data_IF_120931929235
#
_entry.id   IF_120931929235
#
_cell.length_a   1.000
_cell.length_b   1.000
_cell.length_c   1.000
_cell.angle_alpha   90.00
_cell.angle_beta   90.00
_cell.angle_gamma   90.00
#
_symmetry.space_group_name_H-M   'P 1'
#
loop_
_entity.id
_entity.type
_entity.pdbx_description
1 polymer ?
2 non-polymer ?
3 non-polymer ?
4 non-polymer ?
5 water ?
#
# COMPACT_ATOMS: atom_id res chain seq x y z
N UNK A 2 31.94 4.37 2.13
CA UNK A 2 31.86 2.95 1.66
C UNK A 2 31.76 2.86 0.12
N UNK A 3 31.73 1.63 -0.40
CA UNK A 3 31.50 1.43 -1.83
C UNK A 3 30.31 0.50 -2.02
N UNK A 4 29.73 0.52 -3.21
CA UNK A 4 28.70 -0.45 -3.58
C UNK A 4 29.34 -1.82 -3.68
N UNK A 5 28.61 -2.90 -3.32
CA UNK A 5 29.22 -4.23 -3.39
C UNK A 5 29.56 -4.63 -4.82
N UNK A 6 30.63 -5.42 -4.97
CA UNK A 6 31.12 -5.82 -6.27
C UNK A 6 30.04 -6.50 -7.14
N UNK A 7 29.20 -7.36 -6.53
CA UNK A 7 28.19 -8.08 -7.31
C UNK A 7 27.13 -7.14 -7.92
N UNK A 8 26.86 -6.05 -7.22
CA UNK A 8 25.91 -5.05 -7.71
C UNK A 8 26.55 -4.24 -8.85
N UNK A 9 27.77 -3.78 -8.60
CA UNK A 9 28.55 -3.06 -9.64
C UNK A 9 28.71 -3.89 -10.91
N UNK A 10 28.81 -5.21 -10.76
CA UNK A 10 29.00 -6.08 -11.92
C UNK A 10 27.84 -5.96 -12.92
N UNK A 11 26.64 -5.75 -12.40
CA UNK A 11 25.43 -5.76 -13.21
C UNK A 11 24.80 -4.41 -13.44
N UNK A 12 25.13 -3.42 -12.59
CA UNK A 12 24.50 -2.10 -12.63
C UNK A 12 25.48 -0.96 -12.51
N UNK A 13 25.15 0.16 -13.16
CA UNK A 13 25.84 1.44 -12.91
C UNK A 13 24.95 2.31 -12.06
N UNK A 14 25.42 2.69 -10.88
CA UNK A 14 24.61 3.50 -9.95
C UNK A 14 24.64 4.99 -10.31
N UNK A 15 23.48 5.64 -10.18
CA UNK A 15 23.35 7.07 -10.45
C UNK A 15 22.82 7.85 -9.25
N UNK A 16 21.99 8.87 -9.52
CA UNK A 16 21.52 9.84 -8.54
C UNK A 16 20.52 9.27 -7.54
N UNK A 17 20.39 9.94 -6.40
CA UNK A 17 19.40 9.62 -5.40
C UNK A 17 18.06 10.15 -5.90
N UNK A 18 17.03 9.31 -5.83
CA UNK A 18 15.68 9.68 -6.27
C UNK A 18 14.77 10.04 -5.09
N UNK A 19 15.03 9.42 -3.96
CA UNK A 19 14.20 9.59 -2.76
C UNK A 19 14.88 8.98 -1.56
N UNK A 20 14.27 9.12 -0.39
CA UNK A 20 14.81 8.53 0.84
C UNK A 20 13.76 8.28 1.93
N UNK A 21 14.05 7.32 2.80
CA UNK A 21 13.21 7.01 3.95
C UNK A 21 14.07 7.00 5.19
N UNK A 22 13.48 6.51 6.29
CA UNK A 22 14.19 6.39 7.56
C UNK A 22 15.21 5.26 7.51
N UNK A 23 14.91 4.25 6.71
CA UNK A 23 15.74 3.04 6.62
C UNK A 23 16.88 3.14 5.59
N UNK A 24 16.77 4.08 4.65
CA UNK A 24 17.77 4.24 3.60
C UNK A 24 17.33 5.18 2.50
N UNK A 25 17.74 4.87 1.27
CA UNK A 25 17.36 5.71 0.14
C UNK A 25 17.08 4.89 -1.11
N UNK A 26 16.55 5.56 -2.13
CA UNK A 26 16.29 4.95 -3.44
C UNK A 26 17.18 5.64 -4.47
N UNK A 27 17.95 4.83 -5.21
CA UNK A 27 18.86 5.34 -6.23
C UNK A 27 18.38 4.96 -7.61
N UNK A 28 18.64 5.85 -8.56
CA UNK A 28 18.55 5.51 -9.96
C UNK A 28 19.75 4.62 -10.30
N UNK A 29 19.55 3.62 -11.15
CA UNK A 29 20.66 2.81 -11.64
C UNK A 29 20.35 2.37 -13.06
N UNK A 30 21.38 1.93 -13.77
CA UNK A 30 21.18 1.44 -15.12
C UNK A 30 21.64 0.00 -15.17
N UNK A 31 20.79 -0.88 -15.67
CA UNK A 31 21.19 -2.27 -15.86
C UNK A 31 22.12 -2.33 -17.06
N UNK A 32 23.32 -2.89 -16.87
CA UNK A 32 24.31 -2.90 -17.97
C UNK A 32 23.82 -3.69 -19.19
N UNK A 33 23.21 -4.85 -18.94
CA UNK A 33 22.76 -5.76 -20.00
C UNK A 33 21.83 -5.07 -21.02
N UNK A 34 20.94 -4.22 -20.51
CA UNK A 34 19.84 -3.64 -21.29
C UNK A 34 19.98 -2.14 -21.51
N UNK A 35 20.85 -1.50 -20.72
CA UNK A 35 20.98 -0.04 -20.67
C UNK A 35 19.69 0.66 -20.25
N UNK A 36 18.85 -0.05 -19.52
CA UNK A 36 17.57 0.47 -19.08
C UNK A 36 17.64 0.87 -17.62
N UNK A 37 16.79 1.81 -17.25
CA UNK A 37 16.77 2.35 -15.89
C UNK A 37 16.05 1.41 -14.92
N UNK A 38 16.59 1.32 -13.72
CA UNK A 38 15.96 0.59 -12.61
C UNK A 38 16.03 1.48 -11.36
N UNK A 39 15.30 1.11 -10.31
CA UNK A 39 15.44 1.78 -9.03
C UNK A 39 16.08 0.80 -8.08
N UNK A 40 16.96 1.31 -7.22
CA UNK A 40 17.59 0.47 -6.21
C UNK A 40 17.31 1.03 -4.83
N UNK A 41 16.59 0.26 -4.04
CA UNK A 41 16.28 0.61 -2.67
C UNK A 41 17.40 0.09 -1.79
N UNK A 42 18.03 0.99 -1.05
CA UNK A 42 19.09 0.60 -0.13
C UNK A 42 18.53 0.62 1.29
N UNK A 43 18.70 -0.50 1.98
CA UNK A 43 18.27 -0.57 3.39
C UNK A 43 19.51 -0.80 4.28
N UNK A 44 19.81 0.21 5.08
CA UNK A 44 20.94 0.20 5.98
C UNK A 44 20.81 -0.94 6.99
N UNK A 45 21.89 -1.70 7.18
CA UNK A 45 21.90 -2.76 8.20
C UNK A 45 22.27 -2.20 9.57
N UNK A 61 11.74 -6.97 8.42
CA UNK A 61 12.32 -8.23 7.97
C UNK A 61 12.50 -8.28 6.45
N UNK A 62 13.73 -8.03 6.00
CA UNK A 62 14.02 -7.94 4.57
C UNK A 62 13.91 -9.29 3.86
N UNK A 63 14.39 -10.34 4.51
CA UNK A 63 14.30 -11.67 3.92
C UNK A 63 12.88 -12.08 3.57
N UNK A 64 11.93 -11.86 4.50
CA UNK A 64 10.53 -12.17 4.23
C UNK A 64 9.96 -11.23 3.16
N UNK A 65 10.37 -9.97 3.21
CA UNK A 65 9.94 -8.99 2.21
C UNK A 65 10.29 -9.50 0.80
N UNK A 66 11.53 -9.94 0.62
CA UNK A 66 11.99 -10.46 -0.68
C UNK A 66 11.18 -11.67 -1.10
N UNK A 67 10.95 -12.59 -0.16
CA UNK A 67 10.13 -13.77 -0.41
C UNK A 67 8.72 -13.41 -0.85
N UNK A 68 8.12 -12.45 -0.15
CA UNK A 68 6.82 -11.91 -0.58
C UNK A 68 6.88 -11.27 -1.98
N UNK A 69 7.84 -10.37 -2.21
CA UNK A 69 7.92 -9.67 -3.51
C UNK A 69 8.07 -10.65 -4.69
N UNK A 70 8.86 -11.71 -4.48
CA UNK A 70 9.08 -12.72 -5.53
C UNK A 70 7.83 -13.55 -5.88
N UNK A 71 6.97 -13.75 -4.89
CA UNK A 71 5.80 -14.61 -5.06
C UNK A 71 4.61 -13.86 -5.68
N UNK A 72 4.51 -12.57 -5.41
CA UNK A 72 3.35 -11.80 -5.86
C UNK A 72 3.44 -11.44 -7.33
N UNK A 73 2.28 -11.39 -7.99
CA UNK A 73 2.22 -11.04 -9.41
C UNK A 73 0.93 -10.28 -9.72
N UNK A 74 1.00 -8.96 -9.59
CA UNK A 74 -0.16 -8.13 -9.86
C UNK A 74 0.32 -6.81 -10.47
N UNK A 75 -0.43 -6.25 -11.44
CA UNK A 75 0.04 -5.03 -12.08
C UNK A 75 0.14 -3.81 -11.17
N UNK A 76 -0.51 -3.86 -10.00
CA UNK A 76 -0.46 -2.73 -9.06
C UNK A 76 0.43 -2.98 -7.83
N UNK A 77 1.32 -3.96 -7.96
CA UNK A 77 2.29 -4.25 -6.90
C UNK A 77 3.66 -4.33 -7.52
N UNK A 78 4.62 -3.63 -6.90
CA UNK A 78 5.97 -3.53 -7.46
C UNK A 78 6.62 -4.92 -7.60
N UNK A 79 7.43 -5.09 -8.64
CA UNK A 79 8.16 -6.35 -8.84
C UNK A 79 9.62 -6.16 -8.51
N UNK A 80 10.22 -7.19 -7.91
CA UNK A 80 11.63 -7.20 -7.61
C UNK A 80 12.38 -7.75 -8.83
N UNK A 81 13.50 -7.12 -9.17
CA UNK A 81 14.34 -7.59 -10.26
C UNK A 81 15.60 -8.27 -9.77
N UNK A 82 16.10 -7.87 -8.59
CA UNK A 82 17.34 -8.40 -8.04
C UNK A 82 17.48 -8.05 -6.56
N UNK A 83 18.39 -8.75 -5.89
CA UNK A 83 18.59 -8.56 -4.47
C UNK A 83 20.04 -8.84 -4.12
N UNK A 84 20.64 -7.94 -3.35
CA UNK A 84 22.01 -8.13 -2.88
C UNK A 84 22.05 -7.91 -1.38
N UNK A 85 22.54 -8.92 -0.68
CA UNK A 85 22.71 -8.90 0.76
C UNK A 85 24.20 -8.69 1.07
N UNK A 86 24.58 -7.44 1.33
CA UNK A 86 25.97 -7.10 1.60
C UNK A 86 26.08 -6.29 2.90
N UNK A 87 26.92 -5.26 2.90
CA UNK A 87 27.03 -4.38 4.07
C UNK A 87 25.68 -3.74 4.37
N UNK A 88 24.98 -3.34 3.31
CA UNK A 88 23.56 -2.99 3.39
C UNK A 88 22.77 -3.95 2.50
N UNK A 89 21.45 -3.87 2.55
CA UNK A 89 20.62 -4.59 1.60
C UNK A 89 20.35 -3.73 0.40
N UNK A 90 20.34 -4.37 -0.77
CA UNK A 90 20.04 -3.67 -2.01
C UNK A 90 18.92 -4.41 -2.72
N UNK A 91 17.79 -3.74 -2.90
CA UNK A 91 16.67 -4.35 -3.60
C UNK A 91 16.51 -3.63 -4.93
N UNK A 92 16.66 -4.37 -6.03
CA UNK A 92 16.52 -3.77 -7.37
C UNK A 92 15.07 -3.96 -7.82
N UNK A 93 14.45 -2.85 -8.22
CA UNK A 93 13.04 -2.88 -8.63
C UNK A 93 12.82 -2.08 -9.90
N UNK A 94 11.65 -2.25 -10.50
CA UNK A 94 11.29 -1.41 -11.62
C UNK A 94 11.29 0.06 -11.18
N UNK A 95 11.74 0.93 -12.07
CA UNK A 95 11.70 2.37 -11.81
C UNK A 95 10.31 2.95 -12.09
N UNK A 96 9.73 3.59 -11.07
CA UNK A 96 8.41 4.22 -11.20
C UNK A 96 8.64 5.70 -11.46
N UNK A 97 8.53 6.09 -12.73
CA UNK A 97 9.00 7.40 -13.17
C UNK A 97 8.18 8.58 -12.64
N UNK A 98 6.98 8.30 -12.17
CA UNK A 98 6.14 9.30 -11.52
C UNK A 98 6.47 9.59 -10.05
N UNK A 99 7.31 8.75 -9.46
CA UNK A 99 7.69 8.90 -8.05
C UNK A 99 6.56 8.56 -7.08
N UNK A 100 6.63 9.15 -5.88
CA UNK A 100 5.70 8.82 -4.78
C UNK A 100 4.42 9.62 -4.84
N UNK A 101 3.30 8.98 -4.48
CA UNK A 101 2.03 9.72 -4.32
C UNK A 101 2.16 10.88 -3.33
N UNK A 102 3.01 10.67 -2.31
CA UNK A 102 3.24 11.66 -1.26
C UNK A 102 3.47 13.06 -1.82
N UNK A 103 4.21 13.13 -2.93
CA UNK A 103 4.60 14.43 -3.49
C UNK A 103 3.47 15.14 -4.22
N UNK A 104 2.42 14.38 -4.53
CA UNK A 104 1.21 14.92 -5.16
C UNK A 104 0.20 15.50 -4.17
N UNK A 105 0.36 15.15 -2.90
CA UNK A 105 -0.63 15.52 -1.87
C UNK A 105 -0.05 16.36 -0.74
N UNK A 106 1.26 16.55 -0.76
CA UNK A 106 1.94 17.33 0.27
C UNK A 106 1.63 18.83 0.07
N UNK A 107 1.69 19.62 1.14
CA UNK A 107 1.44 21.08 1.08
C UNK A 107 0.03 21.44 0.66
N UNK A 108 -0.94 20.67 1.15
CA UNK A 108 -2.37 20.87 0.85
C UNK A 108 -2.76 20.77 -0.63
N UNK A 109 -1.83 20.29 -1.46
CA UNK A 109 -2.12 20.10 -2.88
C UNK A 109 -3.22 19.08 -3.03
N UNK A 110 -4.06 19.25 -4.04
CA UNK A 110 -5.07 18.23 -4.24
C UNK A 110 -5.43 17.81 -5.66
N UNK A 111 -5.46 16.49 -5.80
CA UNK A 111 -5.81 15.77 -7.01
C UNK A 111 -7.28 15.95 -7.32
N UNK A 112 -7.61 16.05 -8.60
CA UNK A 112 -9.00 16.01 -9.04
C UNK A 112 -9.66 14.74 -8.52
N UNK A 113 -10.94 14.85 -8.15
CA UNK A 113 -11.67 13.69 -7.68
C UNK A 113 -11.54 12.49 -8.63
N UNK A 114 -11.58 12.75 -9.95
CA UNK A 114 -11.39 11.70 -10.95
C UNK A 114 -10.04 10.98 -10.84
N UNK A 115 -8.98 11.74 -10.55
CA UNK A 115 -7.64 11.17 -10.38
C UNK A 115 -7.60 10.34 -9.11
N UNK A 116 -8.17 10.89 -8.03
CA UNK A 116 -8.32 10.15 -6.77
C UNK A 116 -8.98 8.80 -6.99
N UNK A 117 -10.06 8.79 -7.76
CA UNK A 117 -10.79 7.55 -8.01
C UNK A 117 -9.94 6.55 -8.79
N UNK A 118 -9.24 7.03 -9.81
CA UNK A 118 -8.38 6.17 -10.62
C UNK A 118 -7.26 5.56 -9.76
N UNK A 119 -6.60 6.38 -8.95
CA UNK A 119 -5.52 5.83 -8.08
C UNK A 119 -6.08 4.89 -7.03
N UNK A 120 -7.21 5.29 -6.43
CA UNK A 120 -7.75 4.53 -5.32
C UNK A 120 -8.30 3.20 -5.76
N UNK A 121 -8.91 3.16 -6.93
CA UNK A 121 -9.34 1.89 -7.53
C UNK A 121 -8.16 0.89 -7.60
N UNK A 122 -7.01 1.38 -8.06
CA UNK A 122 -5.82 0.54 -8.19
C UNK A 122 -5.28 0.12 -6.83
N UNK A 123 -5.27 1.03 -5.86
CA UNK A 123 -4.84 0.66 -4.50
C UNK A 123 -5.72 -0.46 -3.97
N UNK A 124 -7.02 -0.34 -4.21
CA UNK A 124 -7.96 -1.37 -3.77
C UNK A 124 -7.72 -2.71 -4.45
N UNK A 125 -7.49 -2.69 -5.77
CA UNK A 125 -7.18 -3.94 -6.49
C UNK A 125 -5.93 -4.61 -5.92
N UNK A 126 -4.92 -3.79 -5.62
CA UNK A 126 -3.65 -4.29 -5.07
C UNK A 126 -3.87 -4.89 -3.70
N UNK A 127 -4.56 -4.16 -2.83
CA UNK A 127 -4.76 -4.66 -1.45
C UNK A 127 -5.70 -5.86 -1.43
N UNK A 128 -6.70 -5.87 -2.30
CA UNK A 128 -7.56 -7.03 -2.45
C UNK A 128 -6.73 -8.25 -2.78
N UNK A 129 -5.81 -8.08 -3.72
CA UNK A 129 -4.95 -9.16 -4.16
C UNK A 129 -4.05 -9.65 -3.01
N UNK A 130 -3.48 -8.71 -2.25
CA UNK A 130 -2.72 -9.07 -1.06
C UNK A 130 -3.56 -9.94 -0.12
N UNK A 131 -4.75 -9.46 0.23
CA UNK A 131 -5.58 -10.17 1.23
C UNK A 131 -6.02 -11.55 0.75
N UNK A 132 -6.34 -11.66 -0.54
CA UNK A 132 -6.62 -12.96 -1.17
C UNK A 132 -5.46 -13.93 -1.05
N UNK A 133 -4.24 -13.40 -1.08
CA UNK A 133 -3.03 -14.18 -1.01
C UNK A 133 -2.44 -14.31 0.40
N UNK A 134 -3.23 -13.91 1.39
CA UNK A 134 -2.86 -14.04 2.82
C UNK A 134 -1.72 -13.14 3.28
N UNK A 135 -1.64 -11.94 2.69
CA UNK A 135 -0.62 -10.96 3.05
C UNK A 135 -1.30 -9.70 3.56
N UNK A 136 -0.85 -9.21 4.71
CA UNK A 136 -1.29 -7.89 5.19
C UNK A 136 -0.13 -6.95 5.04
N UNK A 137 -0.38 -5.80 4.42
CA UNK A 137 0.73 -4.90 4.10
C UNK A 137 1.31 -4.22 5.36
N UNK A 138 0.45 -3.59 6.14
CA UNK A 138 0.78 -2.94 7.43
C UNK A 138 1.51 -1.61 7.39
N UNK A 139 1.83 -1.12 6.21
CA UNK A 139 2.46 0.20 6.12
C UNK A 139 1.96 0.99 4.92
N UNK A 140 0.64 0.92 4.67
CA UNK A 140 0.10 1.70 3.55
C UNK A 140 0.10 3.19 3.90
N UNK A 141 0.72 3.98 3.02
CA UNK A 141 0.82 5.44 3.18
C UNK A 141 1.22 6.01 1.82
N UNK A 142 1.06 7.32 1.62
CA UNK A 142 1.35 7.89 0.29
C UNK A 142 2.79 7.67 -0.20
N UNK A 143 3.74 7.58 0.72
CA UNK A 143 5.15 7.29 0.38
C UNK A 143 5.32 5.93 -0.28
N UNK A 144 4.40 5.02 0.03
CA UNK A 144 4.46 3.63 -0.47
C UNK A 144 3.55 3.35 -1.64
N UNK A 145 3.01 4.41 -2.25
CA UNK A 145 2.22 4.30 -3.46
C UNK A 145 3.04 5.01 -4.53
N UNK A 146 3.52 4.24 -5.51
CA UNK A 146 4.36 4.81 -6.58
C UNK A 146 3.59 4.99 -7.87
N UNK A 147 3.94 6.04 -8.63
CA UNK A 147 3.24 6.36 -9.87
C UNK A 147 4.11 6.03 -11.09
N UNK A 148 3.49 5.46 -12.12
CA UNK A 148 4.23 4.97 -13.29
C UNK A 148 4.73 6.06 -14.23
N UNK A 149 4.12 7.24 -14.19
CA UNK A 149 4.58 8.35 -15.01
C UNK A 149 4.26 9.70 -14.39
N UNK A 150 4.74 10.77 -15.02
CA UNK A 150 4.48 12.13 -14.56
C UNK A 150 3.11 12.62 -15.04
N UNK A 151 2.45 11.85 -15.90
CA UNK A 151 1.06 12.12 -16.33
C UNK A 151 0.09 11.82 -15.20
N UNK A 152 -0.97 12.61 -15.07
CA UNK A 152 -2.00 12.41 -14.04
C UNK A 152 -2.68 11.05 -14.17
N UNK A 153 -3.05 10.68 -15.40
CA UNK A 153 -3.62 9.37 -15.67
C UNK A 153 -2.51 8.33 -15.83
N UNK A 154 -2.27 7.56 -14.77
CA UNK A 154 -1.15 6.62 -14.82
C UNK A 154 -1.44 5.41 -13.95
N UNK A 155 -0.61 4.39 -14.09
CA UNK A 155 -0.68 3.23 -13.19
C UNK A 155 -0.01 3.55 -11.87
N UNK A 156 -0.53 2.94 -10.80
CA UNK A 156 0.14 2.99 -9.53
C UNK A 156 0.57 1.59 -9.09
N UNK A 157 1.62 1.55 -8.28
CA UNK A 157 2.06 0.29 -7.69
C UNK A 157 2.38 0.49 -6.21
N UNK A 158 1.96 -0.46 -5.39
CA UNK A 158 2.24 -0.48 -3.96
C UNK A 158 3.64 -1.06 -3.73
N UNK A 159 4.37 -0.50 -2.79
CA UNK A 159 5.69 -0.98 -2.45
C UNK A 159 5.85 -1.11 -0.92
N UNK A 160 7.03 -1.56 -0.51
CA UNK A 160 7.48 -1.68 0.88
C UNK A 160 6.73 -2.74 1.67
N UNK A 161 7.27 -3.97 1.64
CA UNK A 161 6.68 -5.06 2.37
C UNK A 161 7.50 -5.41 3.61
N UNK A 162 8.21 -4.39 4.11
CA UNK A 162 9.17 -4.52 5.20
C UNK A 162 8.57 -4.89 6.55
N UNK A 163 7.28 -4.60 6.72
CA UNK A 163 6.60 -4.99 7.97
C UNK A 163 5.33 -5.78 7.72
N UNK A 164 5.22 -6.36 6.52
CA UNK A 164 4.05 -7.16 6.17
C UNK A 164 3.97 -8.45 6.97
N UNK A 165 2.76 -9.00 7.05
CA UNK A 165 2.47 -10.21 7.83
C UNK A 165 1.89 -11.26 6.86
N UNK A 166 2.40 -12.49 6.98
CA UNK A 166 1.87 -13.60 6.21
C UNK A 166 0.88 -14.36 7.09
N UNK A 167 -0.36 -14.48 6.61
CA UNK A 167 -1.38 -15.27 7.31
C UNK A 167 -1.22 -16.75 7.07
N UNK A 168 -1.52 -17.52 8.10
CA UNK A 168 -1.53 -18.99 8.00
C UNK A 168 -2.27 -19.50 9.21
N UNK A 169 -2.16 -20.80 9.47
CA UNK A 169 -2.76 -21.37 10.67
C UNK A 169 -2.17 -20.69 11.89
N UNK A 170 -3.04 -20.26 12.79
CA UNK A 170 -2.64 -19.57 13.99
C UNK A 170 -2.50 -20.54 15.17
N UNK A 171 -1.81 -20.09 16.20
CA UNK A 171 -1.73 -20.82 17.47
C UNK A 171 -3.14 -20.95 18.05
N UNK A 172 -3.95 -19.90 17.88
CA UNK A 172 -5.34 -19.91 18.39
C UNK A 172 -6.15 -21.08 17.82
N UNK A 173 -6.02 -21.33 16.51
CA UNK A 173 -6.72 -22.42 15.84
C UNK A 173 -6.31 -23.76 16.47
N UNK A 174 -5.02 -23.95 16.68
CA UNK A 174 -4.50 -25.14 17.33
C UNK A 174 -5.07 -25.24 18.77
N UNK A 175 -5.10 -24.11 19.45
CA UNK A 175 -5.68 -24.03 20.80
C UNK A 175 -7.14 -24.52 20.85
N UNK A 176 -7.95 -24.12 19.87
CA UNK A 176 -9.38 -24.45 19.87
C UNK A 176 -9.70 -25.90 19.51
N UNK A 177 -8.70 -26.64 19.05
CA UNK A 177 -8.91 -28.06 18.75
C UNK A 177 -9.07 -28.93 19.99
N UNK A 178 -8.47 -28.49 21.10
CA UNK A 178 -8.56 -29.24 22.36
C UNK A 178 -9.65 -28.74 23.28
N UNK A 179 -9.76 -29.38 24.44
CA UNK A 179 -10.71 -28.98 25.48
C UNK A 179 -10.03 -27.89 26.32
N UNK A 180 -10.75 -26.79 26.60
CA UNK A 180 -10.13 -25.64 27.28
C UNK A 180 -10.02 -25.74 28.81
N UNK A 181 -9.94 -26.97 29.35
CA UNK A 181 -9.83 -27.21 30.81
C UNK A 181 -8.85 -26.27 31.53
N UNK A 182 -7.70 -26.02 30.88
CA UNK A 182 -6.62 -25.25 31.51
C UNK A 182 -6.43 -23.88 30.85
N UNK A 183 -7.31 -23.58 29.91
CA UNK A 183 -7.17 -22.40 29.05
C UNK A 183 -7.70 -21.12 29.68
N UNK A 184 -6.87 -20.07 29.68
CA UNK A 184 -7.23 -18.74 30.19
C UNK A 184 -8.40 -18.03 29.44
N UNK A 185 -9.21 -17.26 30.17
CA UNK A 185 -10.42 -16.71 29.57
C UNK A 185 -10.12 -15.70 28.47
N UNK A 186 -9.02 -14.95 28.60
CA UNK A 186 -8.67 -13.95 27.58
C UNK A 186 -8.44 -14.58 26.20
N UNK A 187 -7.99 -15.82 26.17
CA UNK A 187 -7.76 -16.52 24.92
C UNK A 187 -9.12 -16.80 24.27
N UNK A 188 -10.07 -17.28 25.05
CA UNK A 188 -11.44 -17.52 24.52
C UNK A 188 -12.10 -16.21 24.08
N UNK A 189 -11.89 -15.14 24.85
CA UNK A 189 -12.42 -13.82 24.46
C UNK A 189 -11.85 -13.35 23.13
N UNK A 190 -10.57 -13.66 22.86
CA UNK A 190 -9.90 -13.20 21.65
C UNK A 190 -10.48 -13.81 20.37
N UNK A 191 -11.24 -14.90 20.55
CA UNK A 191 -11.83 -15.60 19.42
C UNK A 191 -12.85 -14.73 18.68
N UNK A 192 -13.50 -13.84 19.41
CA UNK A 192 -14.53 -12.98 18.81
C UNK A 192 -13.98 -12.10 17.70
N UNK A 193 -12.72 -11.68 17.85
CA UNK A 193 -12.12 -10.71 16.94
C UNK A 193 -10.97 -11.23 16.07
N UNK A 194 -10.51 -12.45 16.32
CA UNK A 194 -9.41 -13.03 15.56
C UNK A 194 -9.65 -13.12 14.06
N UNK A 195 -8.61 -12.89 13.28
CA UNK A 195 -8.73 -13.07 11.83
C UNK A 195 -9.20 -11.80 11.13
N UNK A 196 -9.13 -10.68 11.83
CA UNK A 196 -9.46 -9.38 11.22
C UNK A 196 -8.25 -8.45 11.15
N UNK A 197 -7.05 -9.01 11.26
CA UNK A 197 -5.85 -8.16 11.23
C UNK A 197 -5.77 -7.42 9.88
N UNK A 198 -6.28 -8.05 8.80
CA UNK A 198 -6.26 -7.42 7.48
C UNK A 198 -7.01 -6.08 7.44
N UNK A 199 -7.94 -5.87 8.38
CA UNK A 199 -8.70 -4.61 8.42
C UNK A 199 -7.83 -3.37 8.69
N UNK A 200 -6.64 -3.55 9.24
CA UNK A 200 -5.74 -2.38 9.45
C UNK A 200 -5.38 -1.75 8.10
N UNK A 201 -5.28 -2.58 7.05
CA UNK A 201 -4.96 -2.05 5.68
C UNK A 201 -6.12 -1.22 5.14
N UNK A 202 -7.36 -1.65 5.43
CA UNK A 202 -8.54 -0.90 4.99
C UNK A 202 -8.65 0.45 5.70
N UNK A 203 -8.26 0.50 6.96
CA UNK A 203 -8.23 1.77 7.69
C UNK A 203 -7.21 2.70 7.03
N UNK A 204 -6.00 2.18 6.78
CA UNK A 204 -4.95 3.00 6.16
C UNK A 204 -5.39 3.52 4.79
N UNK A 205 -6.02 2.66 4.00
CA UNK A 205 -6.59 3.09 2.71
C UNK A 205 -7.57 4.24 2.90
N UNK A 206 -8.41 4.13 3.93
CA UNK A 206 -9.35 5.21 4.24
C UNK A 206 -8.67 6.53 4.51
N UNK A 207 -7.56 6.49 5.24
CA UNK A 207 -6.80 7.71 5.58
C UNK A 207 -6.16 8.28 4.31
N UNK A 208 -5.58 7.40 3.48
CA UNK A 208 -4.99 7.82 2.18
C UNK A 208 -6.07 8.49 1.30
N UNK A 209 -7.24 7.85 1.21
CA UNK A 209 -8.33 8.37 0.38
C UNK A 209 -8.77 9.75 0.90
N UNK A 210 -8.91 9.88 2.21
CA UNK A 210 -9.27 11.18 2.84
C UNK A 210 -8.24 12.26 2.46
N UNK A 211 -6.96 11.93 2.57
CA UNK A 211 -5.88 12.86 2.19
C UNK A 211 -5.91 13.23 0.71
N UNK A 212 -6.09 12.24 -0.19
CA UNK A 212 -6.11 12.51 -1.63
C UNK A 212 -7.27 13.47 -1.99
N UNK A 213 -8.44 13.24 -1.39
CA UNK A 213 -9.66 13.99 -1.71
C UNK A 213 -9.66 15.42 -1.18
N UNK A 214 -9.02 15.61 -0.04
CA UNK A 214 -9.12 16.87 0.71
C UNK A 214 -7.82 17.68 0.78
N UNK A 215 -6.71 17.01 0.53
CA UNK A 215 -5.36 17.58 0.71
C UNK A 215 -4.93 17.77 2.15
N UNK A 216 -5.68 17.23 3.11
CA UNK A 216 -5.26 17.31 4.53
C UNK A 216 -5.55 15.98 5.27
N UNK A 217 -4.80 15.69 6.35
CA UNK A 217 -4.99 14.42 7.10
C UNK A 217 -6.22 14.43 8.03
N UNK A 218 -6.96 13.31 8.10
CA UNK A 218 -8.15 13.23 8.97
C UNK A 218 -7.83 13.33 10.46
N UNK A 219 -6.65 12.85 10.84
CA UNK A 219 -6.24 12.85 12.24
C UNK A 219 -4.87 13.51 12.32
N UNK A 220 -4.79 14.61 13.07
CA UNK A 220 -3.56 15.39 13.17
C UNK A 220 -3.59 16.22 14.46
N UNK A 221 -2.42 16.56 14.97
CA UNK A 221 -2.34 17.43 16.15
C UNK A 221 -2.54 18.93 15.81
N UNK A 222 -2.67 19.24 14.52
CA UNK A 222 -2.74 20.66 14.07
C UNK A 222 -3.99 21.35 14.58
N UNK A 223 -3.78 22.46 15.28
CA UNK A 223 -4.88 23.30 15.78
C UNK A 223 -6.02 22.48 16.39
N UNK A 224 -5.68 21.65 17.38
CA UNK A 224 -6.66 20.91 18.17
C UNK A 224 -6.08 20.57 19.54
N UNK A 225 -6.99 20.41 20.49
CA UNK A 225 -6.61 20.04 21.84
C UNK A 225 -6.91 18.56 22.12
N UNK A 226 -7.57 17.89 21.18
CA UNK A 226 -7.82 16.43 21.30
C UNK A 226 -6.53 15.70 20.88
N UNK A 227 -6.07 14.74 21.70
CA UNK A 227 -4.85 14.04 21.38
C UNK A 227 -5.05 13.20 20.12
N UNK A 228 -3.96 12.94 19.41
CA UNK A 228 -3.99 12.13 18.19
C UNK A 228 -4.63 10.78 18.48
N UNK A 229 -4.19 10.14 19.56
CA UNK A 229 -4.73 8.85 19.95
C UNK A 229 -6.25 8.87 20.16
N UNK A 230 -6.76 9.93 20.79
CA UNK A 230 -8.19 10.02 21.04
C UNK A 230 -8.98 10.28 19.77
N UNK A 231 -8.42 11.08 18.85
CA UNK A 231 -9.07 11.32 17.57
C UNK A 231 -9.28 10.00 16.86
N UNK A 232 -8.22 9.20 16.84
CA UNK A 232 -8.24 7.93 16.11
C UNK A 232 -9.16 6.90 16.75
N UNK A 233 -9.01 6.66 18.06
CA UNK A 233 -9.81 5.61 18.72
C UNK A 233 -11.30 5.97 18.77
N UNK A 234 -11.60 7.27 18.71
CA UNK A 234 -13.01 7.71 18.68
C UNK A 234 -13.56 7.74 17.26
N UNK A 235 -12.68 7.67 16.26
CA UNK A 235 -13.06 7.79 14.85
C UNK A 235 -13.46 9.20 14.42
N UNK A 236 -13.20 10.18 15.27
CA UNK A 236 -13.60 11.56 15.00
C UNK A 236 -12.56 12.32 14.18
N UNK A 237 -12.64 12.12 12.86
CA UNK A 237 -11.78 12.83 11.92
C UNK A 237 -12.13 14.32 11.90
N UNK A 238 -11.17 15.12 11.45
CA UNK A 238 -11.34 16.56 11.30
C UNK A 238 -12.06 16.85 9.99
N UNK A 239 -13.32 17.27 10.08
CA UNK A 239 -14.08 17.59 8.89
C UNK A 239 -14.19 19.09 8.72
N UNK A 240 -13.52 19.62 7.70
CA UNK A 240 -13.59 21.04 7.35
C UNK A 240 -14.50 21.20 6.14
N UNK A 241 -15.76 21.62 6.37
CA UNK A 241 -16.79 21.68 5.33
C UNK A 241 -16.37 22.35 4.03
N UNK A 242 -15.64 23.46 4.13
CA UNK A 242 -15.29 24.25 2.94
C UNK A 242 -14.32 23.55 2.01
N UNK A 243 -13.42 22.75 2.58
CA UNK A 243 -12.51 21.93 1.80
C UNK A 243 -13.29 20.85 1.05
N UNK A 244 -14.26 20.24 1.74
CA UNK A 244 -15.03 19.10 1.21
C UNK A 244 -16.20 19.47 0.28
N UNK A 245 -16.62 20.73 0.28
CA UNK A 245 -17.81 21.14 -0.47
C UNK A 245 -17.75 20.75 -1.95
N UNK A 246 -16.54 20.76 -2.51
CA UNK A 246 -16.29 20.46 -3.91
C UNK A 246 -16.14 18.95 -4.19
N UNK A 247 -16.09 18.15 -3.13
CA UNK A 247 -15.97 16.69 -3.25
C UNK A 247 -17.38 16.06 -3.25
N UNK A 248 -17.58 15.04 -4.06
CA UNK A 248 -18.89 14.39 -4.11
C UNK A 248 -19.29 13.74 -2.78
N UNK A 249 -20.61 13.66 -2.56
CA UNK A 249 -21.19 12.87 -1.47
C UNK A 249 -20.74 11.40 -1.47
N UNK A 250 -20.72 10.78 -2.66
CA UNK A 250 -20.35 9.35 -2.80
C UNK A 250 -18.91 9.09 -2.32
N UNK A 251 -17.99 10.00 -2.64
CA UNK A 251 -16.59 9.83 -2.24
C UNK A 251 -16.44 9.90 -0.72
N UNK A 252 -17.06 10.90 -0.11
CA UNK A 252 -17.04 11.01 1.34
C UNK A 252 -17.69 9.80 2.01
N UNK A 253 -18.76 9.28 1.41
CA UNK A 253 -19.47 8.11 1.95
C UNK A 253 -18.53 6.92 2.06
N UNK A 254 -17.76 6.67 1.00
CA UNK A 254 -16.77 5.60 1.04
C UNK A 254 -15.73 5.81 2.13
N UNK A 255 -15.17 7.04 2.21
CA UNK A 255 -14.23 7.36 3.29
C UNK A 255 -14.83 6.98 4.65
N UNK A 256 -16.08 7.36 4.87
CA UNK A 256 -16.73 7.06 6.15
C UNK A 256 -16.82 5.57 6.48
N UNK A 257 -16.98 4.73 5.45
CA UNK A 257 -17.14 3.29 5.65
C UNK A 257 -15.80 2.61 5.91
N UNK A 258 -14.72 3.27 5.52
CA UNK A 258 -13.36 2.76 5.74
C UNK A 258 -12.81 3.21 7.10
N UNK A 259 -13.22 4.40 7.54
CA UNK A 259 -12.75 4.94 8.81
C UNK A 259 -13.72 4.58 9.96
N UNK A 260 -14.12 3.32 9.99
CA UNK A 260 -15.02 2.78 11.00
C UNK A 260 -14.11 2.17 12.07
N UNK A 261 -14.36 2.52 13.33
CA UNK A 261 -13.48 2.10 14.43
C UNK A 261 -13.52 0.59 14.71
N UNK A 262 -14.70 -0.02 14.62
CA UNK A 262 -14.85 -1.48 14.82
C UNK A 262 -14.30 -2.24 13.59
N UNK A 263 -13.20 -3.00 13.76
CA UNK A 263 -12.59 -3.64 12.59
C UNK A 263 -13.50 -4.69 11.93
N UNK A 264 -14.47 -5.24 12.67
CA UNK A 264 -15.37 -6.21 12.04
C UNK A 264 -16.46 -5.53 11.18
N UNK A 265 -16.79 -4.29 11.51
CA UNK A 265 -17.77 -3.51 10.76
C UNK A 265 -17.15 -2.75 9.58
N UNK A 266 -15.86 -2.47 9.69
CA UNK A 266 -15.14 -1.71 8.66
C UNK A 266 -15.30 -2.34 7.27
N UNK A 267 -15.41 -1.50 6.23
CA UNK A 267 -15.45 -2.02 4.86
C UNK A 267 -14.21 -2.83 4.56
N UNK A 268 -14.42 -3.97 3.91
CA UNK A 268 -13.34 -4.75 3.31
C UNK A 268 -13.00 -4.17 1.93
N UNK A 269 -11.93 -4.65 1.31
CA UNK A 269 -11.61 -4.18 -0.05
C UNK A 269 -12.73 -4.57 -1.02
N UNK A 270 -13.35 -5.73 -0.83
CA UNK A 270 -14.45 -6.16 -1.73
C UNK A 270 -15.65 -5.20 -1.64
N UNK A 271 -15.98 -4.81 -0.41
CA UNK A 271 -17.11 -3.90 -0.18
C UNK A 271 -16.81 -2.53 -0.77
N UNK A 272 -15.58 -2.05 -0.57
CA UNK A 272 -15.14 -0.79 -1.16
C UNK A 272 -15.23 -0.82 -2.68
N UNK A 273 -14.81 -1.93 -3.29
CA UNK A 273 -14.87 -2.04 -4.76
C UNK A 273 -16.30 -2.08 -5.29
N UNK A 274 -17.25 -2.52 -4.46
CA UNK A 274 -18.69 -2.52 -4.83
C UNK A 274 -19.39 -1.19 -4.54
N UNK A 275 -18.72 -0.25 -3.90
CA UNK A 275 -19.32 1.02 -3.48
C UNK A 275 -19.71 1.86 -4.69
N UNK A 276 -20.82 2.62 -4.60
CA UNK A 276 -21.26 3.46 -5.74
C UNK A 276 -20.18 4.36 -6.33
N UNK A 277 -19.26 4.84 -5.49
CA UNK A 277 -18.20 5.72 -5.97
C UNK A 277 -17.30 5.05 -7.01
N UNK A 278 -17.15 3.74 -6.93
CA UNK A 278 -16.24 3.06 -7.84
C UNK A 278 -16.94 2.40 -9.03
N UNK A 279 -18.25 2.59 -9.11
CA UNK A 279 -19.03 2.10 -10.24
C UNK A 279 -18.97 3.17 -11.33
N UNK A 280 -17.80 3.25 -11.95
CA UNK A 280 -17.46 4.30 -12.89
C UNK A 280 -16.83 3.63 -14.09
N UNK A 281 -17.61 3.44 -15.17
CA UNK A 281 -17.11 2.75 -16.36
C UNK A 281 -16.01 3.50 -17.10
N UNK A 282 -16.07 4.84 -17.10
CA UNK A 282 -15.00 5.69 -17.65
C UNK A 282 -13.66 5.47 -16.96
N UNK A 283 -13.66 5.51 -15.63
CA UNK A 283 -12.45 5.27 -14.85
C UNK A 283 -11.87 3.88 -15.14
N UNK A 284 -12.73 2.86 -15.14
CA UNK A 284 -12.31 1.48 -15.38
C UNK A 284 -11.74 1.25 -16.79
N UNK A 285 -12.34 1.93 -17.77
CA UNK A 285 -11.80 1.95 -19.13
C UNK A 285 -10.40 2.55 -19.16
N UNK A 286 -10.22 3.70 -18.51
CA UNK A 286 -8.91 4.35 -18.44
C UNK A 286 -7.86 3.41 -17.83
N UNK A 287 -8.24 2.72 -16.75
CA UNK A 287 -7.33 1.76 -16.14
C UNK A 287 -6.90 0.66 -17.12
N UNK A 288 -7.88 0.04 -17.79
CA UNK A 288 -7.60 -1.03 -18.75
C UNK A 288 -6.72 -0.56 -19.91
N UNK A 289 -6.99 0.65 -20.42
CA UNK A 289 -6.14 1.27 -21.45
C UNK A 289 -4.70 1.41 -20.96
N UNK A 290 -4.54 1.90 -19.74
CA UNK A 290 -3.22 2.10 -19.14
C UNK A 290 -2.47 0.78 -18.98
N UNK A 291 -3.17 -0.27 -18.56
CA UNK A 291 -2.61 -1.62 -18.46
C UNK A 291 -2.01 -2.12 -19.77
N UNK A 292 -2.84 -2.20 -20.82
CA UNK A 292 -2.40 -2.72 -22.12
C UNK A 292 -1.25 -1.91 -22.72
N UNK A 293 -1.31 -0.59 -22.54
CA UNK A 293 -0.22 0.32 -22.90
C UNK A 293 1.12 -0.07 -22.26
N UNK A 294 1.11 -0.42 -20.96
CA UNK A 294 2.31 -0.80 -20.21
C UNK A 294 3.01 -2.06 -20.75
N UNK A 295 2.20 -3.04 -21.18
CA UNK A 295 2.69 -4.40 -21.44
C UNK A 295 3.38 -4.66 -22.81
N UNK A 296 4.48 -5.43 -22.79
CA UNK A 296 5.26 -5.84 -23.98
C UNK A 296 5.10 -7.35 -24.23
N UNK A 297 4.02 -7.68 -24.92
CA UNK A 297 3.36 -8.97 -24.77
C UNK A 297 4.00 -10.20 -25.43
N UNK A 298 4.63 -10.06 -26.59
CA UNK A 298 5.00 -11.23 -27.43
C UNK A 298 3.80 -11.90 -28.11
N UNK A 299 4.05 -12.55 -29.25
CA UNK A 299 2.99 -13.16 -30.06
C UNK A 299 2.16 -14.18 -29.27
N UNK A 300 0.88 -14.30 -29.63
CA UNK A 300 -0.03 -15.25 -29.00
C UNK A 300 -0.65 -16.16 -30.07
N UNK A 301 -0.96 -17.44 -29.74
CA UNK A 301 -1.71 -18.26 -30.70
C UNK A 301 -3.13 -17.77 -30.94
N UNK A 302 -3.58 -17.88 -32.20
CA UNK A 302 -4.84 -17.31 -32.70
C UNK A 302 -4.89 -15.78 -32.60
X LIG B 1 13.54 12.42 -7.54
X LIG B 1 13.62 13.26 -9.67
X LIG B 1 12.57 11.25 -9.31
X LIG B 1 12.22 10.34 -8.54
X LIG B 1 10.55 5.76 -4.69
X LIG B 1 10.28 3.99 -3.32
X LIG B 1 11.15 -0.83 0.69
X LIG B 1 11.33 -1.83 1.42
X LIG B 1 11.69 -0.41 3.21
X LIG B 1 11.79 -2.67 3.56
X LIG B 1 13.24 12.30 -8.83
X LIG B 1 11.54 9.26 -8.91
X LIG B 1 11.19 9.01 -10.39
X LIG B 1 11.26 8.32 -7.90
X LIG B 1 11.23 8.77 -6.58
X LIG B 1 10.99 7.90 -5.52
X LIG B 1 10.76 6.54 -5.78
X LIG B 1 10.80 6.09 -7.10
X LIG B 1 11.05 6.98 -8.17
X LIG B 1 10.64 4.43 -4.56
X LIG B 1 10.43 2.76 -2.77
X LIG B 1 10.17 2.68 -1.40
X LIG B 1 10.30 1.47 -0.70
X LIG B 1 10.73 0.31 -1.36
X LIG B 1 11.01 0.39 -2.73
X LIG B 1 10.87 1.60 -3.43
X LIG B 1 10.88 -0.88 -0.62
X LIG B 1 10.84 -2.24 -1.34
X LIG B 1 11.62 -1.64 2.72
X LIG B 1 10.94 3.67 -5.48
X LIG B 1 14.29 14.33 -9.18
X LIG B 1 11.95 -0.21 4.52
X LIG C 1 7.74 0.95 5.87
X LIG D 1 -6.67 -11.88 9.16
X LIG D 1 -6.82 -13.12 8.56
X LIG D 1 -7.09 -10.77 8.47
X LIG D 1 -6.13 -11.74 10.43
#
# INVERSE_FOLDING_TARGET
MSVYPKALRDEYIMSKTLGSGACGEVKLAFERKTCKKVAIKIISKRKFAIGSAREADPALNVETEIEILKKLNHPCIIKIKNFFDAEDYYIVLELMEGGELFDKVVGNKRLKEATCKLYFYQMLLAVQYLHENGIIHRDLKPENVLLSSQEEDCLIKITDFGHSKILGETSLMRTLCGTPTYLAPEVLVSVGTAGYNRAVDCWSLGVILFICLSGYPPFSEHRTQVSLKDQITSGKYNFIPEVWAEVSEKALDLVKKLLVVDPKARFTTEEALRHPWLQDEDMKRKFQDLLSEENESTALPQVLAQPSTSRKRPREGEAEGA
YCF NAA NAB NAC NAD NAE NAF NAG NAH NAI NAJ CAK CAL CAM CAN CAO CAP CAQ CAR CAS CAT CAU CAV CAW CAX CAY CAZ CBA CBB CBC OBD OBE OBF
MG MG
NO3 N O1 O2 O3
#
